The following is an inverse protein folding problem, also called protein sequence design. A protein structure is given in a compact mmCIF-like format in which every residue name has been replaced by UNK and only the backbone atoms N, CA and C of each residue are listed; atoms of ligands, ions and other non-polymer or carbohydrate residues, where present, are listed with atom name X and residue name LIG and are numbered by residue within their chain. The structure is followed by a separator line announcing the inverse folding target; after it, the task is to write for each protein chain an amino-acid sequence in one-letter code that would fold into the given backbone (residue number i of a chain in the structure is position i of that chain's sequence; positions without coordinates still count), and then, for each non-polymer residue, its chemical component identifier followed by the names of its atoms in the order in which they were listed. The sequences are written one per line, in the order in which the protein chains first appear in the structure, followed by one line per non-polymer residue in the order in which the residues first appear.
data_IF_275142286885
#
_entry.id   IF_275142286885
#
_cell.length_a   1.000
_cell.length_b   1.000
_cell.length_c   1.000
_cell.angle_alpha   90.00
_cell.angle_beta   90.00
_cell.angle_gamma   90.00
#
_symmetry.space_group_name_H-M   'P 1'
#
loop_
_entity.id
_entity.type
_entity.pdbx_description
1 polymer ?
#
# COMPACT_ATOMS: atom_id res chain seq x y z
N UNK A 1 -30.29 8.09 -47.85
CA UNK A 1 -28.89 7.87 -47.88
C UNK A 1 -28.07 8.66 -47.08
N UNK A 2 -27.73 8.13 -45.78
CA UNK A 2 -26.90 8.64 -44.83
C UNK A 2 -26.27 8.10 -43.70
N UNK A 3 -26.48 6.54 -43.92
CA UNK A 3 -26.30 5.58 -42.94
C UNK A 3 -24.49 5.45 -43.50
N UNK A 4 -23.82 5.44 -44.23
CA UNK A 4 -22.38 5.48 -44.68
C UNK A 4 -21.54 6.23 -43.48
N UNK A 5 -21.71 7.49 -43.46
CA UNK A 5 -20.64 8.88 -43.46
C UNK A 5 -20.61 8.39 -41.86
N UNK A 6 -21.59 7.76 -41.10
CA UNK A 6 -21.54 7.51 -39.24
C UNK A 6 -20.64 6.51 -39.31
N UNK A 7 -21.01 5.28 -40.35
CA UNK A 7 -20.10 3.88 -39.72
C UNK A 7 -18.63 4.26 -40.23
N UNK A 8 -18.36 4.93 -41.15
CA UNK A 8 -16.94 4.88 -41.82
C UNK A 8 -16.17 5.76 -40.50
N UNK A 9 -16.59 6.88 -39.58
CA UNK A 9 -16.26 7.86 -38.78
C UNK A 9 -15.93 7.09 -37.35
N UNK A 10 -17.11 5.79 -36.71
CA UNK A 10 -17.04 5.34 -36.00
C UNK A 10 -15.95 4.10 -36.12
N UNK A 11 -15.66 3.54 -37.12
CA UNK A 11 -14.03 3.06 -37.38
C UNK A 11 -13.23 3.40 -37.53
N UNK A 12 -12.88 4.80 -38.03
CA UNK A 12 -11.72 5.47 -38.08
C UNK A 12 -11.18 5.67 -36.62
N UNK A 13 -12.20 6.31 -35.38
CA UNK A 13 -12.24 6.45 -34.47
C UNK A 13 -11.81 5.26 -33.22
N UNK A 14 -12.55 4.04 -33.44
CA UNK A 14 -12.10 3.50 -32.97
C UNK A 14 -11.14 2.32 -33.18
N UNK A 15 -10.42 2.60 -34.28
CA UNK A 15 -9.40 2.05 -35.15
C UNK A 15 -7.89 3.16 -33.90
N UNK A 16 -7.93 4.39 -34.66
CA UNK A 16 -7.45 5.68 -33.75
C UNK A 16 -7.39 5.48 -32.20
N UNK A 17 -8.18 4.42 -31.45
CA UNK A 17 -8.44 4.44 -29.88
C UNK A 17 -7.33 2.86 -30.21
N UNK A 18 -7.38 1.70 -30.22
CA UNK A 18 -6.66 0.98 -30.53
C UNK A 18 -5.38 1.38 -31.03
N UNK A 19 -5.08 2.13 -31.80
CA UNK A 19 -3.36 2.66 -32.11
C UNK A 19 -2.92 3.37 -30.85
N UNK A 20 -3.45 3.90 -30.23
CA UNK A 20 -3.43 4.72 -28.95
C UNK A 20 -3.05 3.85 -28.24
N UNK A 21 -4.08 2.67 -27.63
CA UNK A 21 -3.87 2.00 -26.83
C UNK A 21 -2.43 0.74 -26.76
N UNK A 22 -1.98 0.93 -28.13
CA UNK A 22 -0.94 0.47 -28.22
C UNK A 22 0.44 1.04 -27.87
N UNK A 23 0.16 2.64 -27.96
CA UNK A 23 1.32 3.58 -27.55
C UNK A 23 1.18 3.80 -26.03
N UNK A 24 0.05 2.81 -25.18
CA UNK A 24 0.09 3.42 -23.71
C UNK A 24 -0.47 4.62 -23.41
N UNK A 25 -0.97 5.33 -24.68
CA UNK A 25 -1.75 6.64 -24.74
C UNK A 25 -3.28 6.50 -23.88
N UNK A 26 -3.47 6.11 -23.14
CA UNK A 26 -4.60 5.59 -21.81
C UNK A 26 -6.03 6.78 -22.16
N UNK A 27 -5.70 8.24 -21.55
CA UNK A 27 -6.29 9.18 -21.31
C UNK A 27 -6.69 9.45 -22.33
N UNK A 28 -6.04 9.59 -23.74
CA UNK A 28 -6.31 10.18 -25.21
C UNK A 28 -7.03 8.60 -25.72
N UNK A 29 -6.89 7.85 -25.53
CA UNK A 29 -7.69 7.07 -25.85
C UNK A 29 -8.77 7.21 -25.04
N UNK A 30 -9.54 7.35 -23.97
CA UNK A 30 -10.67 7.24 -23.52
C UNK A 30 -11.73 8.73 -23.95
N UNK A 31 -10.39 9.75 -24.22
CA UNK A 31 -11.05 11.02 -25.23
C UNK A 31 -11.89 10.48 -26.49
N UNK A 32 -10.78 9.67 -27.35
CA UNK A 32 -11.52 9.45 -28.57
C UNK A 32 -12.75 8.11 -28.25
N UNK A 33 -12.72 7.30 -27.57
CA UNK A 33 -13.90 5.83 -27.76
C UNK A 33 -14.86 6.58 -26.69
N UNK A 34 -14.92 8.24 -26.03
CA UNK A 34 -16.60 9.07 -25.49
C UNK A 34 -16.45 9.64 -27.07
N UNK A 35 -15.58 10.28 -27.70
CA UNK A 35 -16.47 10.72 -29.03
C UNK A 35 -16.88 9.12 -30.07
N UNK A 36 -16.70 8.10 -30.05
CA UNK A 36 -16.57 7.04 -30.91
C UNK A 36 -18.32 6.41 -30.09
N UNK A 37 -18.51 6.76 -28.88
CA UNK A 37 -19.91 6.83 -28.49
C UNK A 37 -21.06 7.37 -28.89
N UNK A 38 -20.58 8.95 -29.07
CA UNK A 38 -21.71 9.58 -29.15
C UNK A 38 -22.03 9.12 -31.08
N UNK A 39 -21.64 8.38 -31.43
CA UNK A 39 -22.15 7.86 -32.92
C UNK A 39 -23.30 6.97 -33.02
N UNK A 40 -23.56 6.43 -32.15
CA UNK A 40 -24.62 5.59 -31.46
C UNK A 40 -24.21 3.94 -32.03
N UNK A 41 -23.25 3.76 -33.31
CA UNK A 41 -22.53 2.51 -33.68
C UNK A 41 -22.40 1.67 -32.39
N UNK A 42 -21.89 0.15 -32.32
CA UNK A 42 -22.07 -0.73 -31.75
C UNK A 42 -21.17 -0.18 -30.28
N UNK A 43 -21.81 0.14 -28.97
CA UNK A 43 -21.71 0.42 -27.77
C UNK A 43 -21.11 -0.31 -27.27
N UNK A 44 -21.32 -1.76 -27.23
CA UNK A 44 -20.49 -2.67 -26.61
C UNK A 44 -18.91 -2.82 -26.26
N UNK A 45 -18.53 -2.60 -27.54
CA UNK A 45 -17.38 -2.85 -28.05
C UNK A 45 -16.21 -1.45 -27.12
N UNK A 46 -17.26 -0.42 -27.66
CA UNK A 46 -16.78 0.88 -27.25
C UNK A 46 -16.62 0.83 -25.30
N UNK A 47 -17.89 0.56 -24.80
CA UNK A 47 -17.77 0.56 -23.26
C UNK A 47 -16.96 -0.75 -22.62
N UNK A 48 -16.82 -1.27 -23.48
CA UNK A 48 -15.61 -2.80 -23.01
C UNK A 48 -14.23 -2.30 -23.29
N UNK A 49 -13.50 -1.41 -24.06
CA UNK A 49 -12.69 -1.03 -23.67
C UNK A 49 -12.29 0.36 -23.01
N UNK A 50 -13.57 1.20 -22.55
CA UNK A 50 -13.81 2.18 -21.52
C UNK A 50 -13.63 1.75 -20.27
N UNK A 51 -14.26 1.03 -19.86
CA UNK A 51 -14.01 -0.30 -19.24
C UNK A 51 -12.81 -0.59 -18.43
N UNK A 52 -12.11 -0.95 -19.14
CA UNK A 52 -10.33 -1.56 -19.08
C UNK A 52 -9.90 -0.06 -19.26
N UNK A 53 -9.62 1.03 -19.70
CA UNK A 53 -9.14 2.46 -19.54
C UNK A 53 -9.06 2.80 -18.41
N UNK A 54 -10.47 2.66 -17.59
CA UNK A 54 -10.71 3.65 -16.41
C UNK A 54 -10.38 2.45 -15.61
N UNK A 55 -10.47 1.21 -15.57
CA UNK A 55 -9.76 0.62 -14.54
C UNK A 55 -7.81 0.91 -14.51
N UNK A 56 -7.15 0.81 -15.28
CA UNK A 56 -5.84 1.26 -15.77
C UNK A 56 -5.62 2.82 -15.45
N UNK A 57 -6.68 3.77 -15.44
CA UNK A 57 -6.30 5.02 -14.63
C UNK A 57 -6.78 4.90 -13.26
N UNK A 58 -7.47 3.54 -13.07
CA UNK A 58 -7.93 4.23 -11.24
C UNK A 58 -9.30 4.48 -11.08
N UNK A 59 -9.92 5.11 -12.19
CA UNK A 59 -11.41 4.92 -12.23
C UNK A 59 -12.33 4.41 -11.77
N UNK A 60 -12.16 3.50 -10.83
CA UNK A 60 -13.12 2.10 -10.87
C UNK A 60 -14.79 2.87 -10.69
N UNK A 61 -15.39 3.92 -10.47
CA UNK A 61 -16.81 3.57 -10.82
C UNK A 61 -17.15 3.98 -11.94
N UNK A 62 -16.17 4.51 -12.65
CA UNK A 62 -16.71 4.77 -14.51
C UNK A 62 -16.22 3.60 -14.93
N UNK A 63 -15.45 2.59 -14.93
CA UNK A 63 -15.23 1.40 -15.23
C UNK A 63 -16.11 0.40 -14.89
N UNK A 64 -16.75 0.48 -13.60
CA UNK A 64 -18.14 -0.10 -13.33
C UNK A 64 -18.97 -0.28 -13.94
N UNK A 65 -19.67 1.30 -14.66
CA UNK A 65 -20.66 1.93 -15.22
C UNK A 65 -20.61 1.24 -16.50
N UNK A 66 -19.31 1.62 -17.31
CA UNK A 66 -19.04 0.94 -18.57
C UNK A 66 -19.42 -0.54 -18.50
N UNK A 67 -19.05 -1.47 -17.48
CA UNK A 67 -19.78 -2.67 -17.75
C UNK A 67 -21.19 -3.27 -17.07
N UNK A 68 -21.83 -2.00 -16.58
CA UNK A 68 -23.21 -2.44 -16.38
C UNK A 68 -24.03 -1.98 -17.57
N UNK A 69 -23.71 -0.56 -18.30
CA UNK A 69 -24.02 -0.43 -19.36
C UNK A 69 -23.97 -1.62 -20.44
N UNK A 70 -22.82 -2.39 -20.21
CA UNK A 70 -22.72 -3.64 -21.24
C UNK A 70 -23.78 -4.73 -21.09
N UNK A 71 -24.20 -5.12 -19.32
CA UNK A 71 -25.06 -5.77 -19.68
C UNK A 71 -26.85 -5.37 -19.53
N UNK A 72 -26.67 -3.79 -19.70
CA UNK A 72 -28.14 -3.74 -20.10
C UNK A 72 -28.41 -4.17 -21.19
N UNK A 73 -27.60 -3.99 -22.45
CA UNK A 73 -27.68 -4.11 -23.91
C UNK A 73 -27.47 -6.13 -23.77
N UNK A 74 -26.45 -6.69 -23.47
CA UNK A 74 -26.69 -7.97 -23.09
C UNK A 74 -26.11 -8.51 -22.30
N UNK A 75 -27.21 -8.95 -21.06
CA UNK A 75 -27.21 -9.46 -19.93
C UNK A 75 -26.29 -10.71 -19.63
N UNK A 76 -26.31 -11.43 -20.70
CA UNK A 76 -24.93 -12.42 -20.93
C UNK A 76 -23.67 -12.26 -21.16
N UNK A 77 -23.00 -10.71 -21.26
CA UNK A 77 -21.96 -10.62 -21.44
C UNK A 77 -20.90 -11.50 -20.77
N UNK A 78 -20.16 -12.23 -21.13
CA UNK A 78 -19.34 -12.91 -20.52
C UNK A 78 -18.34 -12.04 -19.87
N UNK A 79 -17.20 -11.58 -20.36
CA UNK A 79 -16.70 -10.22 -20.04
C UNK A 79 -16.94 -9.63 -19.00
N UNK A 80 -18.36 -8.83 -18.94
CA UNK A 80 -18.41 -7.39 -18.27
C UNK A 80 -19.09 -8.23 -16.95
N UNK A 81 -19.88 -9.61 -17.52
CA UNK A 81 -20.27 -10.32 -15.62
C UNK A 81 -18.71 -10.44 -15.16
N UNK A 82 -17.75 -11.00 -15.77
CA UNK A 82 -16.51 -11.63 -15.44
C UNK A 82 -15.64 -10.10 -14.44
N UNK A 83 -15.97 -8.95 -14.97
CA UNK A 83 -14.75 -7.52 -14.52
C UNK A 83 -15.95 -7.23 -13.42
N UNK A 84 -17.32 -7.13 -13.46
CA UNK A 84 -18.00 -6.71 -12.30
C UNK A 84 -17.62 -7.83 -10.98
N UNK A 85 -17.77 -9.23 -11.41
CA UNK A 85 -17.46 -10.06 -10.53
C UNK A 85 -16.03 -10.10 -9.99
N UNK A 86 -14.90 -9.91 -10.87
CA UNK A 86 -13.76 -9.45 -9.70
C UNK A 86 -13.60 -8.08 -9.29
N UNK A 87 -14.41 -7.34 -9.76
CA UNK A 87 -14.67 -5.94 -9.12
C UNK A 87 -15.34 -5.87 -7.27
N UNK A 88 -16.35 -6.86 -7.57
CA UNK A 88 -16.96 -7.11 -6.42
C UNK A 88 -16.82 -7.75 -5.15
N UNK A 89 -15.36 -9.03 -6.04
CA UNK A 89 -14.77 -9.64 -4.71
C UNK A 89 -14.40 -8.85 -3.47
N UNK A 90 -14.88 -9.44 -2.50
CA UNK A 90 -14.67 -8.87 -0.98
C UNK A 90 -12.89 -8.43 -1.31
N UNK A 91 -11.95 -8.79 -1.42
CA UNK A 91 -10.94 -8.39 -1.81
C UNK A 91 -10.66 -7.39 -2.01
N UNK A 92 -11.40 -7.08 -3.28
CA UNK A 92 -10.84 -5.88 -4.17
C UNK A 92 -11.76 -4.61 -3.69
N UNK A 93 -13.20 -4.92 -3.21
CA UNK A 93 -13.56 -3.99 -2.62
C UNK A 93 -12.82 -3.87 -1.22
N UNK A 94 -12.15 -4.40 -0.04
CA UNK A 94 -11.25 -3.57 0.69
C UNK A 94 -10.36 -3.26 0.23
N UNK A 95 -9.62 -3.87 -1.10
CA UNK A 95 -8.49 -2.64 -1.57
C UNK A 95 -9.11 -1.08 -1.58
N UNK A 96 -9.82 -1.32 -2.53
CA UNK A 96 -11.04 0.18 -3.07
C UNK A 96 -11.05 0.51 -1.77
N UNK A 97 -11.93 0.16 -0.61
CA UNK A 97 -12.18 1.34 0.14
C UNK A 97 -10.79 1.79 1.30
N UNK A 98 -9.49 0.73 1.47
CA UNK A 98 -8.43 1.70 1.23
C UNK A 98 -8.25 2.27 0.44
N UNK A 99 -8.35 2.04 -0.85
CA UNK A 99 -7.88 3.68 -1.64
C UNK A 99 -8.47 4.95 -1.59
N UNK A 100 -9.83 4.65 -1.21
CA UNK A 100 -10.70 5.69 -0.95
C UNK A 100 -10.39 6.28 0.56
N UNK A 101 -9.70 5.63 1.42
CA UNK A 101 -9.54 5.89 2.83
C UNK A 101 -7.64 6.67 2.49
N UNK A 102 -7.40 6.34 1.35
CA UNK A 102 -5.48 6.95 1.52
C UNK A 102 -6.02 8.92 0.90
N UNK A 103 -6.61 8.36 0.07
CA UNK A 103 -7.27 9.97 -1.19
C UNK A 103 -7.88 10.43 0.32
N UNK A 104 -8.79 10.20 1.29
CA UNK A 104 -9.21 10.80 2.23
C UNK A 104 -8.52 11.60 3.20
N UNK A 105 -7.44 10.67 3.44
CA UNK A 105 -5.80 11.23 4.39
C UNK A 105 -5.71 12.25 3.36
N UNK A 106 -5.20 12.57 2.04
CA UNK A 106 -4.52 13.23 1.20
C UNK A 106 -5.58 14.55 1.31
N UNK A 107 -6.56 14.65 1.76
CA UNK A 107 -7.81 15.73 1.78
C UNK A 107 -7.30 16.29 3.04
N UNK A 108 -7.26 15.46 4.27
CA UNK A 108 -7.11 16.33 5.35
C UNK A 108 -5.27 16.65 5.54
N UNK A 109 -4.92 16.70 4.44
CA UNK A 109 -3.06 17.08 4.30
C UNK A 109 -2.23 15.99 5.57
N UNK A 110 -2.58 14.66 6.16
CA UNK A 110 -2.08 13.82 6.18
C UNK A 110 -1.76 13.00 5.27
N UNK A 111 -0.46 13.77 4.93
CA UNK A 111 0.19 13.26 3.66
C UNK A 111 1.31 12.14 3.57
N UNK A 112 1.94 11.77 5.19
CA UNK A 112 2.88 10.93 5.12
C UNK A 112 1.69 9.45 5.10
N UNK A 113 0.91 9.41 6.55
CA UNK A 113 -0.10 8.61 6.44
C UNK A 113 -0.64 7.76 5.01
N UNK A 114 -1.33 9.15 4.33
CA UNK A 114 -1.76 8.54 2.94
C UNK A 114 -0.77 8.21 2.08
N UNK A 115 0.33 7.91 1.80
CA UNK A 115 1.66 8.05 1.39
C UNK A 115 2.04 6.32 1.54
N UNK A 116 2.14 6.46 2.66
CA UNK A 116 2.22 4.96 3.60
C UNK A 116 1.46 3.39 2.89
N UNK A 117 -0.03 4.15 3.02
CA UNK A 117 -1.08 3.30 2.73
C UNK A 117 -1.13 3.06 1.31
N UNK A 118 -0.61 4.17 0.56
CA UNK A 118 -0.51 4.02 -1.19
C UNK A 118 0.91 3.18 -1.57
N UNK A 119 1.83 3.66 -0.73
CA UNK A 119 2.63 2.65 -1.14
C UNK A 119 2.02 0.81 -0.63
N UNK A 120 1.63 1.06 0.24
CA UNK A 120 1.01 -0.56 0.89
C UNK A 120 0.09 -1.16 -0.21
N UNK A 121 -0.94 -0.49 -1.01
CA UNK A 121 -2.06 -0.70 -2.24
C UNK A 121 -1.30 -0.34 -3.16
N UNK A 122 -0.04 -0.35 -3.57
CA UNK A 122 0.72 -0.49 -4.63
C UNK A 122 1.02 -2.05 -4.43
N UNK A 123 1.89 -2.08 -3.62
CA UNK A 123 2.48 -3.56 -3.36
C UNK A 123 1.34 -4.83 -3.59
N UNK A 124 0.35 -4.21 -3.61
CA UNK A 124 -0.59 -5.37 -3.53
C UNK A 124 -1.23 -5.72 -4.80
N UNK A 125 -1.41 -4.67 -5.15
CA UNK A 125 -2.12 -3.74 -7.34
C UNK A 125 -1.41 -2.80 -7.46
N UNK A 126 -0.62 -3.32 -8.03
CA UNK A 126 0.45 -2.30 -9.15
C UNK A 126 -0.63 -2.71 -10.63
N UNK A 127 -0.47 -1.47 -11.17
CA UNK A 127 -0.80 -1.10 -12.72
C UNK A 127 -2.35 -0.24 -13.05
N UNK A 128 -2.25 1.01 -11.54
CA UNK A 128 -3.07 2.31 -11.68
C UNK A 128 -2.59 3.32 -11.37
N UNK A 129 -2.85 4.25 -12.48
CA UNK A 129 -1.94 5.51 -12.92
C UNK A 129 -2.14 6.10 -11.52
N UNK A 130 -3.66 6.55 -11.34
CA UNK A 130 -3.74 6.91 -10.13
C UNK A 130 -3.07 6.64 -8.58
N UNK A 131 -2.53 5.47 -8.55
CA UNK A 131 -1.79 5.14 -7.27
C UNK A 131 -0.27 6.08 -7.18
N UNK A 132 0.19 6.06 -8.70
CA UNK A 132 1.46 6.67 -9.41
C UNK A 132 1.29 7.84 -8.77
N UNK A 133 0.47 8.77 -9.64
CA UNK A 133 -0.38 10.16 -9.08
C UNK A 133 0.01 10.56 -7.51
N UNK A 134 -1.20 9.94 -6.98
CA UNK A 134 -1.33 10.50 -6.05
C UNK A 134 0.03 9.79 -4.56
N UNK A 135 1.21 9.30 -4.94
CA UNK A 135 2.14 8.57 -4.22
C UNK A 135 3.20 9.45 -4.57
N UNK A 136 3.10 9.81 -5.47
CA UNK A 136 4.41 11.26 -5.98
C UNK A 136 3.69 12.64 -5.14
N UNK A 137 2.77 12.85 -5.34
CA UNK A 137 1.85 13.91 -4.78
C UNK A 137 2.41 13.53 -3.12
N UNK A 138 2.16 12.68 -2.98
CA UNK A 138 2.55 12.37 -0.93
C UNK A 138 3.90 12.54 -1.01
N UNK A 139 4.98 11.94 -1.48
CA UNK A 139 6.47 11.93 -1.84
C UNK A 139 6.76 13.28 -1.63
N UNK A 140 6.05 14.20 -2.64
CA UNK A 140 6.21 15.75 -3.12
C UNK A 140 5.92 16.63 -1.79
N UNK A 141 4.74 16.35 -1.31
CA UNK A 141 4.24 16.95 0.23
C UNK A 141 5.19 16.81 1.26
N UNK A 142 5.95 15.37 1.24
CA UNK A 142 6.74 15.17 2.27
C UNK A 142 8.26 15.76 2.46
N UNK A 143 8.66 16.23 1.25
CA UNK A 143 9.80 17.00 0.41
C UNK A 143 10.69 15.71 -0.15
N UNK A 144 10.53 14.90 0.01
CA UNK A 144 11.45 13.59 -1.06
C UNK A 144 10.69 13.82 -2.44
N UNK A 145 11.46 14.77 -3.37
CA UNK A 145 11.19 15.41 -4.65
C UNK A 145 11.70 13.98 -5.69
N UNK A 146 12.86 13.56 -5.18
CA UNK A 146 13.45 12.72 -5.89
C UNK A 146 12.48 11.33 -6.16
N UNK A 147 12.11 10.53 -5.09
CA UNK A 147 11.02 9.62 -5.18
C UNK A 147 9.29 9.90 -6.01
N UNK A 148 9.14 11.37 -5.54
CA UNK A 148 8.23 12.13 -6.39
C UNK A 148 8.42 11.49 -7.98
N UNK A 149 9.83 12.31 -8.32
CA UNK A 149 9.78 12.17 -9.86
C UNK A 149 9.87 10.27 -10.59
N UNK A 150 10.36 9.87 -9.55
CA UNK A 150 10.07 8.49 -9.77
C UNK A 150 8.81 7.44 -10.47
N UNK A 151 7.96 8.18 -8.87
CA UNK A 151 6.82 7.73 -8.88
C UNK A 151 5.55 8.44 -10.18
N UNK A 152 5.87 9.14 -10.57
CA UNK A 152 4.89 10.10 -11.90
C UNK A 152 5.99 9.47 -13.24
N UNK A 153 7.07 8.62 -13.08
CA UNK A 153 7.56 8.49 -14.75
C UNK A 153 6.81 7.12 -14.72
N UNK A 154 6.88 6.32 -13.22
CA UNK A 154 6.22 4.83 -13.13
C UNK A 154 5.23 5.35 -13.98
N UNK A 155 3.64 6.07 -13.72
CA UNK A 155 2.60 6.61 -13.83
C UNK A 155 2.60 6.64 -15.00
N UNK A 156 3.29 7.49 -15.81
CA UNK A 156 4.06 7.91 -17.34
C UNK A 156 4.09 6.45 -18.37
N UNK A 157 4.80 5.43 -17.52
CA UNK A 157 5.29 4.64 -18.42
C UNK A 157 3.77 3.77 -18.49
N UNK A 158 2.43 3.06 -18.10
CA UNK A 158 1.38 3.19 -17.78
C UNK A 158 0.25 4.06 -19.01
N UNK A 159 0.45 5.34 -18.67
CA UNK A 159 -0.45 6.59 -19.70
C UNK A 159 0.63 7.33 -19.48
N UNK A 160 1.39 7.72 -21.11
CA UNK A 160 2.27 8.53 -21.69
C UNK A 160 1.31 9.81 -22.18
N UNK A 161 0.28 9.78 -22.20
CA UNK A 161 -0.58 11.15 -22.52
C UNK A 161 -1.19 11.18 -21.24
N UNK A 162 -0.99 11.18 -19.79
CA UNK A 162 -1.62 11.66 -18.87
C UNK A 162 -1.57 12.71 -18.62
N UNK A 163 -2.29 14.39 -18.75
CA UNK A 163 -1.95 15.68 -18.58
C UNK A 163 -1.17 16.14 -17.67
N UNK A 164 -1.58 15.42 -16.36
CA UNK A 164 -1.73 15.84 -14.80
C UNK A 164 -0.03 15.48 -14.39
N UNK A 165 0.39 14.00 -14.75
CA UNK A 165 1.64 13.25 -14.55
C UNK A 165 2.90 14.12 -15.22
N UNK A 166 2.03 14.61 -16.81
CA UNK A 166 3.29 15.36 -17.84
C UNK A 166 3.21 17.08 -17.00
N UNK A 167 2.29 17.89 -16.20
CA UNK A 167 1.95 19.27 -15.95
C UNK A 167 2.90 18.69 -14.04
N UNK A 168 2.66 17.98 -13.39
CA UNK A 168 3.45 18.00 -12.75
C UNK A 168 5.32 17.94 -12.42
N UNK A 169 5.31 16.77 -13.74
CA UNK A 169 6.82 16.58 -13.89
C UNK A 169 7.35 18.28 -15.00
N UNK A 170 6.41 18.84 -15.53
CA UNK A 170 7.08 20.33 -16.18
C UNK A 170 7.52 21.68 -15.59
N UNK A 171 6.21 21.38 -14.41
CA UNK A 171 6.13 22.59 -13.22
C UNK A 171 7.68 21.99 -12.04
N UNK A 172 8.22 20.96 -11.87
CA UNK A 172 9.81 20.72 -11.33
C UNK A 172 10.46 21.62 -11.62
N UNK A 173 10.76 22.25 -11.10
CA UNK A 173 12.10 23.59 -11.23
C UNK A 173 12.94 22.53 -11.68
N UNK A 174 13.26 23.04 -12.85
CA UNK A 174 14.87 22.36 -13.49
C UNK A 174 16.02 22.29 -12.60
N UNK A 175 16.62 21.34 -11.90
CA UNK A 175 18.33 21.25 -11.42
C UNK A 175 18.86 21.83 -12.45
N UNK A 176 19.17 22.62 -12.63
CA UNK A 176 20.83 23.29 -13.67
C UNK A 176 21.49 22.24 -12.74
N UNK A 177 21.97 20.94 -13.43
CA UNK A 177 23.25 20.36 -13.32
C UNK A 177 24.19 21.15 -13.43
N UNK A 178 25.11 21.73 -12.32
CA UNK A 178 26.71 22.08 -12.47
C UNK A 178 26.92 21.60 -13.17
N UNK A 179 27.46 22.48 -14.37
CA UNK A 179 28.11 20.99 -15.28
C UNK A 179 29.39 20.49 -14.89
N UNK A 180 29.37 19.35 -14.83
CA UNK A 180 30.58 18.58 -14.68
C UNK A 180 31.30 18.45 -15.92
N UNK A 181 32.58 19.42 -15.88
CA UNK A 181 33.33 19.64 -16.54
C UNK A 181 33.59 18.11 -17.65
N UNK A 182 33.67 18.25 -18.71
CA UNK A 182 34.23 17.00 -19.37
C UNK A 182 35.23 16.70 -19.21
N UNK A 183 35.94 16.02 -18.70
CA UNK A 183 37.56 15.59 -18.57
C UNK A 183 37.66 15.18 -20.18
N UNK A 184 38.73 15.41 -20.74
CA UNK A 184 39.00 14.94 -22.11
C UNK A 184 39.69 13.34 -21.81
N UNK A 185 39.18 13.05 -22.35
CA UNK A 185 39.86 11.42 -22.64
C UNK A 185 41.01 11.97 -23.37
N UNK A 186 42.01 11.43 -22.78
CA UNK A 186 43.52 11.12 -23.51
C UNK A 186 43.37 10.11 -24.38
N UNK A 187 43.39 9.73 -25.51
CA UNK A 187 43.44 9.09 -26.01
C UNK A 187 44.77 8.36 -25.57
N UNK A 188 45.06 7.14 -25.63
CA UNK A 188 46.22 5.84 -25.65
C UNK A 188 46.06 5.09 -26.23
N UNK A 189 47.05 4.74 -27.33
CA UNK A 189 47.21 3.72 -28.69
C UNK A 189 47.75 2.53 -27.84
N UNK A 190 47.27 1.68 -28.60
CA UNK A 190 47.79 -0.04 -27.91
C UNK A 190 48.85 -0.31 -27.76
N UNK A 191 49.87 -0.86 -27.06
CA UNK A 191 51.08 -1.28 -27.57
C UNK A 191 50.79 -2.65 -26.68
N UNK A 192 51.28 -4.17 -27.57
CA UNK A 192 51.35 -5.31 -27.20
C UNK A 192 52.44 -5.93 -26.08
N UNK A 193 51.99 -7.17 -25.76
CA UNK A 193 53.15 -7.71 -25.34
C UNK A 193 54.25 -7.34 -23.85
N UNK A 194 54.56 -8.13 -23.04
CA UNK A 194 54.13 -9.61 -22.64
C UNK A 194 54.68 -9.41 -20.74
N UNK A 195 54.45 -10.23 -19.94
CA UNK A 195 55.23 -10.84 -18.74
C UNK A 195 54.41 -10.85 -17.95
N UNK A 196 54.08 -12.33 -16.94
CA UNK A 196 53.31 -12.25 -15.71
C UNK A 196 54.52 -11.95 -14.54
N UNK A 197 54.27 -11.40 -13.82
CA UNK A 197 55.33 -11.60 -12.73
C UNK A 197 54.25 -11.34 -11.31
N UNK A 198 54.66 -12.30 -10.21
CA UNK A 198 53.45 -12.60 -9.59
C UNK A 198 54.23 -11.70 -7.86
N UNK A 199 53.92 -10.60 -7.37
CA UNK A 199 53.95 -10.79 -5.90
C UNK A 199 52.91 -9.27 -5.33
N UNK A 200 51.97 -10.45 -4.24
CA UNK A 200 51.21 -9.92 -2.99
C UNK A 200 52.04 -8.75 -2.41
N UNK A 201 51.19 -7.96 -1.99
CA UNK A 201 51.55 -7.24 -0.70
C UNK A 201 51.98 -5.79 -0.25
N UNK A 202 50.81 -5.39 0.32
CA UNK A 202 50.95 -3.60 0.04
C UNK A 202 49.57 -3.53 1.68
N UNK A 203 49.64 -3.90 2.52
CA UNK A 203 48.60 -3.41 3.83
C UNK A 203 48.68 -2.11 4.67
N UNK A 204 47.59 -1.73 4.69
CA UNK A 204 47.22 -0.89 5.73
C UNK A 204 47.65 0.40 5.78
N UNK A 205 46.42 1.48 5.85
CA UNK A 205 46.27 2.66 7.19
C UNK A 205 47.30 3.83 6.77
N UNK A 206 46.30 4.86 5.99
CA UNK A 206 46.27 6.20 7.13
C UNK A 206 44.92 6.89 7.70
N UNK A 207 44.32 6.30 8.35
CA UNK A 207 43.74 7.61 9.34
C UNK A 207 43.54 8.73 8.64
N UNK A 208 42.41 9.50 9.05
CA UNK A 208 42.04 10.70 9.49
C UNK A 208 43.14 11.74 10.02
N UNK A 209 43.12 13.09 9.25
CA UNK A 209 43.55 13.90 9.81
C UNK A 209 42.63 15.21 10.09
N UNK A 210 41.68 14.72 11.29
CA UNK A 210 41.50 15.92 12.26
C UNK A 210 40.64 16.72 11.93
N UNK A 211 39.84 17.05 12.76
CA UNK A 211 38.69 18.09 13.30
C UNK A 211 39.75 18.85 14.11
N UNK A 212 40.21 20.02 14.16
CA UNK A 212 40.06 21.33 15.37
C UNK A 212 41.03 22.37 14.88
N UNK A 213 40.07 23.76 15.41
CA UNK A 213 40.50 24.99 16.16
C UNK A 213 40.20 25.84 15.38
N UNK A 214 39.17 26.11 16.07
CA UNK A 214 39.00 27.72 16.97
C UNK A 214 39.26 28.77 15.84
N UNK A 215 37.87 29.50 15.96
CA UNK A 215 38.07 30.80 16.90
C UNK A 215 38.14 32.28 16.84
N UNK A 216 38.05 32.89 15.50
CA UNK A 216 38.03 34.47 15.74
C UNK A 216 36.65 35.12 16.38
N UNK A 217 36.58 34.94 16.73
CA UNK A 217 35.26 36.63 17.05
C UNK A 217 35.83 37.53 16.53
N UNK A 218 34.62 38.47 16.12
CA UNK A 218 34.19 40.04 16.04
C UNK A 218 33.28 40.03 16.65
N UNK A 219 32.99 40.72 17.92
CA UNK A 219 31.79 41.15 18.59
C UNK A 219 32.03 42.48 17.75
N UNK A 220 30.41 43.31 17.73
CA UNK A 220 30.28 44.06 18.10
C UNK A 220 28.94 44.74 19.08
N UNK A 221 29.01 44.52 19.79
CA UNK A 221 27.93 45.12 20.60
C UNK A 221 26.34 45.87 20.36
N UNK A 222 25.33 44.94 20.31
CA UNK A 222 23.88 46.57 21.22
C UNK A 222 23.00 45.95 22.17
N UNK A 223 23.44 45.71 23.25
CA UNK A 223 22.32 45.70 24.53
C UNK A 223 21.07 45.33 23.86
N UNK A 224 20.15 44.66 24.50
CA UNK A 224 19.17 44.70 25.94
C UNK A 224 18.62 43.52 26.11
N UNK A 225 18.52 43.13 27.09
CA UNK A 225 17.71 41.76 27.64
C UNK A 225 16.50 42.35 28.94
N UNK A 226 15.42 41.25 29.73
CA UNK A 226 14.09 41.78 29.14
C UNK A 226 13.17 42.43 30.41
N UNK A 227 12.16 42.31 30.58
CA UNK A 227 11.65 40.57 31.10
C UNK A 227 10.37 40.05 30.25
N UNK A 228 9.63 39.53 31.39
CA UNK A 228 9.64 38.48 32.18
C UNK A 228 7.88 37.07 31.99
N UNK A 229 8.55 36.16 32.41
CA UNK A 229 7.41 35.44 33.41
C UNK A 229 6.15 35.20 32.81
N UNK A 230 5.25 34.05 32.79
CA UNK A 230 4.51 33.02 33.23
C UNK A 230 4.55 31.91 33.26
N UNK A 231 4.91 30.85 33.64
CA UNK A 231 4.44 29.46 34.02
C UNK A 231 3.63 29.64 35.37
N UNK A 232 2.17 29.28 35.83
CA UNK A 232 2.52 27.72 36.17
C UNK A 232 1.03 26.90 35.71
N UNK A 233 0.70 26.06 35.69
CA UNK A 233 0.73 25.09 37.60
C UNK A 233 0.41 23.75 36.73
N UNK A 234 1.31 22.49 37.90
CA UNK A 234 0.61 21.56 37.80
C UNK A 234 -0.57 21.21 39.10
N UNK A 235 -1.51 20.38 38.99
CA UNK A 235 -2.20 20.10 39.77
C UNK A 235 -1.99 17.71 39.75
N UNK A 236 -1.86 18.04 41.12
CA UNK A 236 -1.77 16.84 41.91
C UNK A 236 -3.55 16.41 42.17
N UNK A 237 -3.66 14.61 42.11
CA UNK A 237 -4.81 14.24 42.61
C UNK A 237 -4.61 12.97 43.32
N UNK A 238 -4.77 12.31 44.58
CA UNK A 238 -3.65 11.16 45.18
C UNK A 238 -4.89 10.40 45.43
N UNK A 239 -5.20 9.36 44.95
CA UNK A 239 -4.99 7.94 45.92
C UNK A 239 -6.35 7.78 46.79
N UNK A 240 -6.81 6.52 46.79
CA UNK A 240 -6.61 4.90 46.77
C UNK A 240 -6.58 3.49 46.48
N UNK A 241 -6.23 2.87 45.83
CA UNK A 241 -5.47 1.82 46.53
C UNK A 241 -6.55 0.71 47.07
N UNK A 242 -7.27 -0.98 46.29
CA UNK A 242 -6.14 -1.79 46.51
C UNK A 242 -6.33 -2.82 45.60
N UNK A 243 -5.92 -4.09 45.39
CA UNK A 243 -4.98 -4.99 46.17
C UNK A 243 -4.05 -6.13 45.38
N UNK A 244 -2.77 -6.29 45.67
CA UNK A 244 -1.61 -7.32 45.91
C UNK A 244 -2.49 -8.48 44.93
N UNK A 245 -1.03 -8.93 43.86
CA UNK A 245 0.05 -9.96 44.25
C UNK A 245 0.82 -10.41 43.50
N UNK A 246 1.88 -10.01 43.89
CA UNK A 246 3.42 -10.30 43.60
C UNK A 246 3.67 -11.80 43.10
N UNK A 247 4.17 -11.72 41.71
CA UNK A 247 5.33 -13.22 41.60
C UNK A 247 6.26 -12.66 41.07
N UNK A 248 7.61 -12.45 41.31
CA UNK A 248 8.86 -12.43 40.55
C UNK A 248 9.18 -13.54 40.25
N UNK A 249 10.03 -13.30 38.86
CA UNK A 249 10.98 -14.26 38.16
C UNK A 249 12.33 -13.58 37.50
N UNK A 250 12.96 -13.26 37.91
CA UNK A 250 14.64 -13.38 37.11
C UNK A 250 14.85 -12.94 35.94
N UNK A 251 15.56 -11.72 36.16
CA UNK A 251 16.46 -11.08 34.89
C UNK A 251 17.37 -11.77 34.38
N UNK A 252 17.79 -12.06 32.78
CA UNK A 252 18.90 -11.87 32.15
C UNK A 252 19.27 -11.24 31.26
N UNK A 253 19.87 -10.23 31.25
CA UNK A 253 20.85 -9.69 30.38
C UNK A 253 21.16 -10.20 29.26
N UNK A 254 20.88 -9.88 27.66
CA UNK A 254 22.50 -9.74 27.25
C UNK A 254 22.49 -8.29 25.77
N UNK A 255 24.11 -8.29 26.53
CA UNK A 255 23.94 -6.92 25.44
C UNK A 255 23.59 -6.73 24.11
N UNK A 256 24.16 -5.35 23.69
CA UNK A 256 23.57 -5.10 22.20
C UNK A 256 24.16 -5.17 21.29
N UNK A 257 24.30 -6.61 20.51
CA UNK A 257 25.56 -6.36 19.31
C UNK A 257 24.75 -5.74 17.83
N UNK A 258 25.73 -4.97 17.42
CA UNK A 258 25.83 -4.62 16.25
C UNK A 258 25.12 -5.42 14.99
N UNK A 259 23.66 -4.46 14.77
CA UNK A 259 23.31 -5.11 13.52
C UNK A 259 23.69 -5.22 12.30
N UNK A 260 24.72 -5.99 11.56
CA UNK A 260 25.17 -6.04 9.90
C UNK A 260 23.92 -5.34 9.17
N UNK A 261 24.20 -4.64 8.24
CA UNK A 261 22.79 -4.45 7.33
C UNK A 261 22.86 -5.16 6.43
N UNK A 262 22.86 -6.81 6.30
CA UNK A 262 22.94 -7.58 5.33
C UNK A 262 21.91 -8.29 5.25
N UNK A 263 21.10 -8.47 6.67
CA UNK A 263 20.37 -9.45 7.20
C UNK A 263 18.60 -8.77 6.64
N UNK A 264 18.69 -7.77 6.66
CA UNK A 264 17.60 -7.04 6.46
C UNK A 264 16.47 -7.53 4.94
N UNK A 265 17.32 -7.06 3.91
CA UNK A 265 17.06 -7.71 3.01
C UNK A 265 16.59 -9.50 2.27
N UNK A 266 17.08 -10.03 3.43
CA UNK A 266 16.83 -11.47 3.56
C UNK A 266 15.75 -12.20 3.82
N UNK A 267 15.24 -11.53 4.56
CA UNK A 267 14.37 -11.84 5.48
C UNK A 267 13.23 -11.08 5.48
N UNK A 268 13.14 -9.84 4.25
CA UNK A 268 12.18 -9.36 3.86
C UNK A 268 11.13 -10.22 2.70
N UNK A 269 12.18 -11.07 2.14
CA UNK A 269 12.54 -11.64 0.54
C UNK A 269 11.61 -13.00 0.60
N UNK A 270 11.63 -13.15 1.83
CA UNK A 270 11.03 -14.70 2.27
C UNK A 270 10.16 -15.09 3.27
N UNK A 271 9.69 -13.31 3.27
CA UNK A 271 8.58 -13.06 4.27
C UNK A 271 7.30 -13.21 3.32
N UNK A 272 7.57 -12.61 1.92
CA UNK A 272 6.86 -12.17 1.03
C UNK A 272 6.38 -13.58 0.21
N UNK A 273 7.59 -14.48 0.29
CA UNK A 273 7.60 -15.42 -0.21
C UNK A 273 6.32 -16.56 0.15
N UNK A 274 6.79 -16.72 1.85
CA UNK A 274 5.70 -17.34 2.82
C UNK A 274 4.37 -16.62 2.41
N UNK A 275 4.06 -15.04 2.67
CA UNK A 275 3.13 -14.87 2.61
C UNK A 275 1.89 -15.55 1.62
N UNK A 276 2.75 -15.16 0.27
CA UNK A 276 2.00 -15.67 -0.97
C UNK A 276 1.76 -16.95 -1.22
N UNK A 277 2.41 -17.92 -0.92
CA UNK A 277 2.25 -19.24 -1.00
C UNK A 277 1.28 -19.54 0.21
N UNK A 278 1.04 -19.30 1.85
CA UNK A 278 -0.14 -18.85 2.19
C UNK A 278 -1.75 -18.57 1.55
N UNK A 279 -1.44 -17.55 1.31
CA UNK A 279 -2.56 -16.90 0.40
C UNK A 279 -3.42 -17.62 -1.23
N UNK A 280 -2.26 -18.33 -1.58
CA UNK A 280 -2.33 -19.32 -2.87
C UNK A 280 -2.94 -20.73 -2.13
N UNK A 281 -2.66 -21.78 -1.17
CA UNK A 281 -2.82 -22.61 -0.35
C UNK A 281 -4.65 -22.42 0.02
N UNK A 282 -4.49 -20.83 0.48
CA UNK A 282 -5.88 -20.59 0.94
C UNK A 282 -7.26 -20.44 0.40
N UNK A 283 -6.47 -19.83 -0.68
CA UNK A 283 -7.86 -19.61 -2.14
C UNK A 283 -7.90 -20.82 -2.03
N UNK A 284 -7.29 -21.86 -2.40
CA UNK A 284 -7.26 -23.40 -2.97
C UNK A 284 -7.50 -24.12 -2.47
N UNK A 285 -8.14 -23.76 -0.94
CA UNK A 285 -8.92 -24.37 0.85
C UNK A 285 -8.01 -25.52 0.72
N UNK A 286 -6.56 -25.42 0.26
CA UNK A 286 -5.82 -26.15 1.19
C UNK A 286 -4.99 -25.60 2.55
N UNK A 287 -5.98 -25.68 3.55
CA UNK A 287 -5.81 -24.91 4.98
C UNK A 287 -4.24 -25.71 5.48
N UNK A 288 -4.19 -27.37 5.24
CA UNK A 288 -2.93 -27.42 5.60
C UNK A 288 -1.74 -26.57 5.41
N UNK A 289 -1.90 -26.49 3.91
CA UNK A 289 -0.56 -25.68 3.32
C UNK A 289 -0.84 -24.26 3.74
N UNK A 290 -2.05 -23.91 3.75
CA UNK A 290 -2.12 -22.18 4.27
C UNK A 290 -1.90 -22.21 5.66
N UNK A 291 -2.47 -23.17 6.88
CA UNK A 291 -1.62 -22.58 8.13
C UNK A 291 -0.14 -23.02 7.92
N UNK A 292 0.55 -23.68 7.54
CA UNK A 292 2.21 -24.09 7.31
C UNK A 292 2.75 -22.48 7.10
N UNK A 293 2.40 -22.42 6.12
CA UNK A 293 3.30 -20.67 5.46
C UNK A 293 2.88 -19.73 6.20
N UNK A 294 1.39 -19.54 6.68
CA UNK A 294 0.98 -18.58 7.46
C UNK A 294 1.68 -18.26 8.94
N UNK A 295 2.06 -19.48 9.65
CA UNK A 295 2.84 -19.60 10.82
C UNK A 295 4.33 -19.65 10.49
N UNK A 296 5.11 -20.24 9.56
CA UNK A 296 6.43 -19.02 8.83
C UNK A 296 6.63 -17.59 9.02
N UNK A 297 5.45 -17.02 8.15
CA UNK A 297 5.62 -15.65 8.42
C UNK A 297 5.69 -14.91 10.18
N UNK A 298 4.31 -15.67 10.45
CA UNK A 298 3.95 -14.78 12.06
C UNK A 298 5.17 -15.36 13.06
N UNK A 299 5.66 -16.30 12.89
CA UNK A 299 6.72 -16.81 13.53
C UNK A 299 8.21 -15.70 13.24
N UNK A 300 8.46 -14.93 11.52
CA UNK A 300 9.35 -14.34 11.30
C UNK A 300 9.37 -13.05 12.50
N UNK A 301 8.48 -12.56 13.28
CA UNK A 301 8.06 -11.30 14.16
C UNK A 301 8.32 -10.27 13.48
N UNK A 302 8.75 -10.13 12.09
CA UNK A 302 9.30 -8.61 11.76
C UNK A 302 8.09 -7.58 12.28
N UNK A 303 6.92 -7.58 12.38
CA UNK A 303 5.98 -6.69 12.79
C UNK A 303 5.58 -6.04 11.36
N UNK A 304 6.07 -6.49 10.54
CA UNK A 304 5.44 -5.99 8.92
C UNK A 304 3.81 -6.29 8.82
N UNK A 305 3.41 -5.54 7.44
CA UNK A 305 2.26 -5.68 6.62
C UNK A 305 1.83 -6.87 6.85
N UNK A 306 2.66 -7.36 6.48
CA UNK A 306 2.64 -9.08 5.69
C UNK A 306 2.63 -9.96 6.97
N UNK A 307 3.58 -9.90 7.71
CA UNK A 307 3.58 -10.43 9.58
C UNK A 307 2.64 -10.28 9.89
N UNK A 308 1.68 -9.30 10.33
CA UNK A 308 0.05 -8.84 11.03
C UNK A 308 -0.67 -9.26 10.20
N UNK A 309 -0.68 -9.27 8.12
CA UNK A 309 -1.93 -9.68 7.87
C UNK A 309 -1.74 -11.42 7.76
N UNK A 310 -0.49 -11.88 7.84
CA UNK A 310 -0.45 -13.62 7.69
C UNK A 310 -1.05 -14.08 9.15
N UNK A 311 -0.76 -13.40 10.27
CA UNK A 311 -1.69 -13.68 11.97
C UNK A 311 -3.42 -13.64 11.58
N UNK A 312 -4.02 -12.50 10.79
CA UNK A 312 -5.17 -12.51 10.72
C UNK A 312 -5.34 -13.68 9.66
N UNK A 313 -5.12 -13.93 8.36
CA UNK A 313 -5.11 -15.17 7.98
C UNK A 313 -4.78 -16.44 8.48
N UNK A 314 -4.02 -16.93 9.61
CA UNK A 314 -3.93 -17.72 10.01
C UNK A 314 -4.69 -18.32 10.88
N UNK A 315 -5.51 -17.08 12.04
CA UNK A 315 -6.90 -17.35 12.48
C UNK A 315 -7.44 -17.61 11.61
N UNK A 316 -7.92 -16.98 10.90
CA UNK A 316 -9.23 -17.58 9.39
C UNK A 316 -8.86 -18.60 9.00
N UNK A 317 -7.54 -18.97 8.66
CA UNK A 317 -7.60 -20.79 8.06
C UNK A 317 -7.74 -22.18 9.05
N UNK A 318 -7.59 -21.25 10.37
CA UNK A 318 -7.99 -22.31 11.46
C UNK A 318 -9.50 -21.80 11.63
N UNK A 319 -10.12 -20.79 11.81
CA UNK A 319 -11.65 -20.66 12.02
C UNK A 319 -12.23 -21.83 10.81
N UNK A 320 -12.09 -21.32 9.59
CA UNK A 320 -12.89 -22.33 8.49
C UNK A 320 -12.34 -23.64 8.54
N UNK A 321 -10.96 -24.09 9.11
CA UNK A 321 -10.77 -25.65 9.25
C UNK A 321 -11.43 -26.09 10.49
N UNK A 322 -12.15 -25.63 11.12
CA UNK A 322 -13.01 -26.17 12.12
C UNK A 322 -11.91 -25.79 13.65
N UNK A 323 -10.51 -25.47 13.26
CA UNK A 323 -9.58 -25.61 14.76
C UNK A 323 -9.93 -24.51 15.29
N UNK A 324 -11.23 -24.17 15.92
CA UNK A 324 -11.71 -23.32 16.85
C UNK A 324 -10.78 -22.59 17.85
N UNK A 325 -10.06 -23.05 18.76
CA UNK A 325 -9.04 -23.37 19.65
C UNK A 325 -8.02 -22.33 19.33
N UNK A 326 -7.40 -22.82 18.30
CA UNK A 326 -5.96 -22.10 17.52
C UNK A 326 -6.59 -20.86 16.91
N UNK A 327 -7.71 -20.91 16.35
CA UNK A 327 -8.68 -19.54 15.79
C UNK A 327 -8.77 -18.46 16.74
N UNK A 328 -9.19 -18.99 17.81
CA UNK A 328 -9.16 -17.66 18.92
C UNK A 328 -8.12 -17.56 19.51
N UNK A 329 -7.23 -18.33 19.45
CA UNK A 329 -5.80 -17.61 20.23
C UNK A 329 -4.91 -16.91 18.94
N UNK A 330 -4.98 -17.03 17.96
CA UNK A 330 -4.92 -16.46 16.80
C UNK A 330 -5.68 -14.77 16.77
N UNK A 331 -6.60 -14.99 16.46
CA UNK A 331 -7.97 -13.42 17.09
C UNK A 331 -7.44 -13.09 17.92
N UNK A 332 -7.12 -13.41 19.30
CA UNK A 332 -6.92 -12.12 20.58
C UNK A 332 -5.32 -12.31 20.46
N UNK A 333 -4.20 -13.00 19.71
CA UNK A 333 -3.26 -11.73 19.37
C UNK A 333 -3.24 -10.92 18.78
N UNK A 334 -4.04 -10.51 17.50
CA UNK A 334 -4.11 -9.89 16.26
C UNK A 334 -4.97 -8.91 17.22
N UNK A 335 -5.80 -8.96 18.06
CA UNK A 335 -6.84 -7.89 18.80
C UNK A 335 -5.52 -7.06 19.48
N UNK A 336 -4.65 -7.82 20.03
CA UNK A 336 -4.08 -7.42 21.34
C UNK A 336 -2.56 -6.73 20.56
N UNK A 337 -2.03 -6.90 19.48
CA UNK A 337 -0.82 -6.71 18.73
C UNK A 337 -1.30 -5.48 17.65
N UNK A 338 -2.38 -5.28 16.96
CA UNK A 338 -2.59 -4.82 16.19
C UNK A 338 -3.78 -4.12 16.42
N UNK A 339 -4.23 -3.01 17.34
CA UNK A 339 -5.14 -2.50 17.16
C UNK A 339 -5.61 -1.39 16.47
N UNK A 340 -6.98 -1.69 16.01
CA UNK A 340 -7.52 -0.87 15.11
C UNK A 340 -7.13 -0.50 13.75
N UNK A 341 -6.53 -1.41 13.17
CA UNK A 341 -5.97 -1.64 11.87
C UNK A 341 -6.76 -2.93 10.79
N UNK A 342 -6.47 -3.06 9.39
CA UNK A 342 -6.32 -3.49 8.76
C UNK A 342 -8.10 -4.58 9.19
N UNK A 343 -7.72 -5.33 9.73
CA UNK A 343 -8.76 -6.47 10.08
C UNK A 343 -9.27 -6.94 11.63
N UNK A 344 -8.78 -5.83 12.38
CA UNK A 344 -9.24 -5.57 13.81
C UNK A 344 -11.08 -5.62 13.92
N UNK A 345 -11.90 -5.52 13.16
CA UNK A 345 -13.26 -5.42 13.26
C UNK A 345 -13.47 -7.08 12.83
N UNK A 346 -13.04 -7.35 11.23
CA UNK A 346 -13.22 -8.85 11.02
C UNK A 346 -12.81 -9.76 12.54
N UNK A 347 -11.63 -9.36 13.21
CA UNK A 347 -11.35 -10.46 13.89
C UNK A 347 -11.95 -10.45 15.38
N UNK A 348 -12.97 -9.37 15.97
CA UNK A 348 -13.74 -8.98 16.54
C UNK A 348 -15.24 -9.79 16.77
N UNK A 349 -14.92 -9.75 14.86
CA UNK A 349 -16.55 -10.61 14.99
C UNK A 349 -16.46 -11.69 14.40
N UNK A 350 -15.20 -12.61 13.98
CA UNK A 350 -14.73 -13.89 14.33
C UNK A 350 -14.75 -14.58 15.49
N UNK A 351 -13.99 -13.81 16.46
CA UNK A 351 -14.18 -14.49 17.55
C UNK A 351 -15.21 -14.29 18.35
N UNK A 352 -16.28 -13.58 18.19
CA UNK A 352 -17.51 -13.81 18.70
C UNK A 352 -18.63 -14.36 18.05
N UNK A 353 -18.23 -14.99 16.63
CA UNK A 353 -18.85 -16.21 16.33
C UNK A 353 -18.51 -17.14 16.87
N UNK A 354 -16.47 -17.43 17.15
CA UNK A 354 -16.09 -18.65 17.60
C UNK A 354 -16.65 -18.97 19.21
N UNK A 355 -17.22 -17.62 20.01
CA UNK A 355 -18.01 -17.67 21.51
C UNK A 355 -18.98 -18.25 21.16
N UNK A 356 -19.76 -18.08 20.23
CA UNK A 356 -21.52 -18.33 20.39
C UNK A 356 -21.55 -19.78 19.24
N UNK A 357 -20.26 -19.99 18.66
CA UNK A 357 -20.35 -21.71 18.85
C UNK A 357 -20.17 -22.58 19.79
N UNK A 358 -19.12 -21.78 20.86
CA UNK A 358 -18.55 -22.58 21.73
C UNK A 358 -20.17 -22.39 22.94
N UNK A 359 -21.00 -21.90 22.70
CA UNK A 359 -22.03 -21.98 23.74
C UNK A 359 -21.87 -20.86 24.34
N UNK A 360 -20.91 -20.44 24.22
CA UNK A 360 -20.44 -18.85 25.35
C UNK A 360 -21.06 -17.70 24.67
N UNK A 361 -22.28 -17.32 24.93
CA UNK A 361 -23.25 -16.44 24.62
C UNK A 361 -22.59 -14.72 25.35
N UNK A 362 -22.08 -14.84 26.73
CA UNK A 362 -21.51 -13.92 27.35
C UNK A 362 -20.39 -13.68 26.93
N UNK A 363 -19.59 -14.38 26.60
CA UNK A 363 -18.60 -13.38 25.89
C UNK A 363 -18.54 -13.15 24.16
N UNK A 364 -19.45 -14.09 23.92
CA UNK A 364 -20.17 -13.36 22.35
C UNK A 364 -20.58 -11.84 22.51
N UNK A 365 -21.37 -11.91 23.25
CA UNK A 365 -22.22 -10.65 23.06
C UNK A 365 -21.19 -9.53 23.97
N UNK A 366 -19.94 -9.62 24.85
CA UNK A 366 -19.02 -8.82 24.76
C UNK A 366 -18.34 -8.12 23.54
N UNK A 367 -17.70 -9.33 23.20
CA UNK A 367 -17.03 -9.43 21.70
C UNK A 367 -17.58 -8.21 20.89
N UNK A 368 -19.23 -8.63 20.63
CA UNK A 368 -20.18 -7.91 19.67
C UNK A 368 -20.23 -6.58 20.03
N UNK A 369 -20.46 -6.53 21.90
CA UNK A 369 -20.57 -4.50 21.73
C UNK A 369 -18.94 -3.95 21.93
N UNK A 370 -18.05 -4.89 21.54
CA UNK A 370 -16.91 -4.22 21.34
C UNK A 370 -16.86 -3.77 19.80
N UNK A 371 -17.36 -4.55 18.81
CA UNK A 371 -17.29 -4.26 17.73
C UNK A 371 -18.12 -3.15 17.19
N UNK A 372 -19.34 -2.67 18.19
CA UNK A 372 -19.83 -1.99 18.26
C UNK A 372 -19.91 -0.95 18.01
N UNK A 373 -18.35 -0.62 19.09
CA UNK A 373 -17.75 0.42 19.65
C UNK A 373 -17.04 0.62 18.33
N UNK A 374 -15.80 0.14 18.34
CA UNK A 374 -15.12 -0.02 17.89
C UNK A 374 -15.19 0.85 15.94
N UNK A 375 -16.17 -0.20 15.44
CA UNK A 375 -16.92 0.35 14.35
C UNK A 375 -18.32 0.16 13.86
N UNK A 376 -18.73 1.37 14.11
CA UNK A 376 -20.26 0.96 14.22
C UNK A 376 -20.63 1.04 12.92
N UNK A 377 -19.76 1.60 11.54
CA UNK A 377 -19.56 1.17 10.17
C UNK A 377 -19.45 -0.33 9.43
N UNK A 378 -19.49 -1.01 10.57
CA UNK A 378 -18.85 -2.61 10.12
C UNK A 378 -20.39 -3.21 9.84
N UNK A 379 -20.00 -3.66 8.43
CA UNK A 379 -21.50 -4.81 7.89
C UNK A 379 -21.32 -5.65 8.69
N UNK A 380 -20.73 -6.10 9.59
CA UNK A 380 -20.75 -7.71 10.47
C UNK A 380 -21.99 -7.24 11.52
N UNK A 381 -21.68 -5.93 11.83
CA UNK A 381 -23.47 -5.25 12.68
C UNK A 381 -24.53 -5.72 11.95
N UNK A 382 -24.99 -6.02 10.87
CA UNK A 382 -26.07 -6.86 10.25
C UNK A 382 -25.98 -7.70 10.34
N UNK A 383 -24.86 -8.68 10.38
CA UNK A 383 -24.97 -10.13 10.12
C UNK A 383 -26.06 -10.99 11.05
N UNK A 384 -26.54 -12.39 10.53
CA UNK A 384 -27.89 -13.16 11.22
C UNK A 384 -26.75 -13.23 12.38
N UNK A 385 -25.97 -13.78 12.73
CA UNK A 385 -25.18 -14.04 14.01
C UNK A 385 -24.98 -12.96 15.38
N UNK A 386 -24.36 -11.90 14.53
CA UNK A 386 -24.83 -10.58 15.32
C UNK A 386 -25.80 -10.54 15.65
N UNK A 387 -27.24 -10.59 15.10
CA UNK A 387 -28.42 -9.72 15.43
C UNK A 387 -28.79 -11.00 16.93
N UNK A 388 -28.54 -12.59 16.73
CA UNK A 388 -29.12 -13.59 17.21
C UNK A 388 -28.16 -13.69 18.92
N UNK A 389 -27.09 -13.55 18.57
CA UNK A 389 -26.38 -13.10 19.75
C UNK A 389 -26.59 -11.58 20.71
N UNK A 390 -27.28 -10.72 20.03
CA UNK A 390 -27.50 -9.42 20.46
C UNK A 390 -28.69 -8.66 20.71
N UNK A 391 -29.69 -9.87 20.52
CA UNK A 391 -31.42 -9.48 20.51
C UNK A 391 -31.41 -10.70 21.85
#
# INVERSE_FOLDING_TARGET
MSNGSGEDKFTELYESAIANLKQHNITRTVKILLQARELKDDTVQVDSLLGSCYLVLGEYEKAVACWQNILIINPNHKSAIQNLELHNRPSNQFWIKRYQRAVAEMEKKNYQVAGEMLKNLLLEQDGHVALYQLLGLCCLAGGDRDEAVKMWQKGLELDRSNPALREYMDSLPTIERIGIIPVEEVSQKQGGHSHLVWAASGALLVFLVVSSAVYVNRDTDSKASPPSVIKPARQTVVVPAQTKAALELKQADPAPQELSSAGSNYDVDREEQYYYAGRKAYLSRNWKSAVNNYSMVVSMGTGSYLNREALYYLARTNYVSGELKQAEQYYIQYLKEFTNTAYYDDSLFFLGCIYFRQNDNERAKEVFRQLKNVAPESGYLTSAVYRKVMD
#
